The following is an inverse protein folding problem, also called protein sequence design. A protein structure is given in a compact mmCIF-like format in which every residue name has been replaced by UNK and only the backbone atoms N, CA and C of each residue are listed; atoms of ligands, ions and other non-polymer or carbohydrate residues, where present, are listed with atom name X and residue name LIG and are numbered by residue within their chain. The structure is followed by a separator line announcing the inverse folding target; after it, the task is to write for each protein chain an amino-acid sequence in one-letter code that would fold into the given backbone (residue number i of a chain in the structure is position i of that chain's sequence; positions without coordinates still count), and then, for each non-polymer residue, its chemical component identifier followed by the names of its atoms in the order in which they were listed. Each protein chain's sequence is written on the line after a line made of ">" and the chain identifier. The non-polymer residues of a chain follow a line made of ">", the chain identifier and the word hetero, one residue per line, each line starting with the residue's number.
data_IF_021051124479
#
_entry.id   IF_021051124479
#
_cell.length_a   1.000
_cell.length_b   1.000
_cell.length_c   1.000
_cell.angle_alpha   90.00
_cell.angle_beta   90.00
_cell.angle_gamma   90.00
#
_symmetry.space_group_name_H-M   'P 1'
#
loop_
_entity.id
_entity.type
_entity.pdbx_description
1 polymer ?
#
# COMPACT_ATOMS: atom_id res chain seq x y z
N UNK A 1 -8.64 25.45 -20.93
CA UNK A 1 -8.64 23.99 -21.00
C UNK A 1 -8.24 23.40 -20.14
N UNK A 2 -9.55 22.53 -19.50
CA UNK A 2 -9.22 21.62 -18.00
C UNK A 2 -8.18 20.82 -18.48
N UNK A 3 -6.94 20.28 -18.12
CA UNK A 3 -5.71 19.70 -18.25
C UNK A 3 -6.79 18.15 -17.73
N UNK A 4 -7.21 17.33 -19.06
CA UNK A 4 -7.46 15.93 -18.59
C UNK A 4 -6.33 15.52 -18.48
N UNK A 5 -6.89 14.33 -17.16
CA UNK A 5 -5.56 13.80 -16.23
C UNK A 5 -4.57 12.89 -17.27
N UNK A 6 -3.39 12.71 -17.30
CA UNK A 6 -2.62 11.93 -18.01
C UNK A 6 -2.78 10.78 -17.84
N UNK A 7 -3.13 9.47 -18.41
CA UNK A 7 -3.53 8.27 -18.13
C UNK A 7 -4.72 8.15 -18.48
N UNK A 8 -5.76 9.03 -19.31
CA UNK A 8 -7.09 8.00 -19.39
C UNK A 8 -7.15 6.22 -20.19
N UNK A 9 -8.40 5.99 -19.95
CA UNK A 9 -7.86 4.49 -19.83
C UNK A 9 -8.96 3.74 -21.08
N UNK A 10 -8.47 3.68 -22.20
CA UNK A 10 -9.21 3.04 -23.26
C UNK A 10 -10.07 2.14 -23.17
N UNK A 11 -11.35 2.20 -23.77
CA UNK A 11 -12.25 0.55 -23.29
C UNK A 11 -11.70 -0.07 -24.69
N UNK A 12 -10.84 0.03 -26.01
CA UNK A 12 -10.93 -1.02 -26.35
C UNK A 12 -9.65 -2.16 -26.38
N UNK A 13 -8.70 -1.04 -25.25
CA UNK A 13 -7.29 -1.75 -24.83
C UNK A 13 -7.75 -2.68 -23.36
N UNK A 14 -8.74 -2.29 -23.04
CA UNK A 14 -9.76 -3.29 -21.65
C UNK A 14 -10.09 -4.26 -22.79
N UNK A 15 -11.21 -3.95 -24.11
CA UNK A 15 -11.58 -5.24 -24.23
C UNK A 15 -10.10 -6.51 -25.05
N UNK A 16 -9.39 -5.58 -25.64
CA UNK A 16 -8.38 -6.31 -26.05
C UNK A 16 -7.70 -7.10 -25.12
N UNK A 17 -7.21 -6.76 -23.90
CA UNK A 17 -6.42 -7.14 -22.67
C UNK A 17 -7.56 -8.61 -22.05
N UNK A 18 -8.71 -8.11 -22.03
CA UNK A 18 -9.98 -8.98 -21.63
C UNK A 18 -10.43 -10.52 -22.52
N UNK A 19 -9.40 -10.09 -23.96
CA UNK A 19 -9.91 -11.68 -24.59
C UNK A 19 -8.94 -12.43 -24.30
N UNK A 20 -7.57 -12.62 -24.72
CA UNK A 20 -6.78 -13.69 -24.43
C UNK A 20 -6.03 -13.52 -23.26
N UNK A 21 -6.12 -12.23 -22.37
CA UNK A 21 -5.96 -12.76 -20.78
C UNK A 21 -6.53 -12.51 -20.15
N UNK A 22 -7.82 -12.01 -20.08
CA UNK A 22 -8.93 -11.78 -19.46
C UNK A 22 -9.62 -12.80 -18.15
N UNK A 23 -9.14 -13.48 -17.80
CA UNK A 23 -9.53 -14.75 -16.84
C UNK A 23 -8.36 -15.16 -16.23
N UNK A 24 -7.05 -14.03 -16.48
CA UNK A 24 -5.94 -13.60 -15.73
C UNK A 24 -5.97 -12.48 -14.95
N UNK A 25 -7.14 -11.98 -15.87
CA UNK A 25 -7.41 -10.81 -14.96
C UNK A 25 -6.87 -9.27 -15.38
N UNK A 26 -5.65 -9.54 -16.66
CA UNK A 26 -5.01 -8.38 -17.12
C UNK A 26 -5.78 -7.27 -17.20
N UNK A 27 -7.43 -7.20 -17.94
CA UNK A 27 -7.49 -6.10 -17.86
C UNK A 27 -7.99 -5.24 -16.66
N UNK A 28 -7.95 -5.87 -15.44
CA UNK A 28 -8.28 -4.92 -13.51
C UNK A 28 -6.85 -4.40 -13.47
N UNK A 29 -5.58 -4.96 -13.78
CA UNK A 29 -4.53 -4.13 -14.12
C UNK A 29 -4.17 -3.24 -14.79
N UNK A 30 -4.42 -3.19 -15.96
CA UNK A 30 -4.82 -1.93 -16.99
C UNK A 30 -5.47 -0.74 -16.53
N UNK A 31 -6.65 -1.02 -15.34
CA UNK A 31 -8.07 -0.48 -14.93
C UNK A 31 -7.45 0.24 -13.94
N UNK A 32 -5.67 -0.05 -13.29
CA UNK A 32 -5.62 0.48 -12.11
C UNK A 32 -6.35 -0.04 -10.85
N UNK A 33 -6.80 -1.33 -10.94
CA UNK A 33 -7.53 -2.57 -9.43
C UNK A 33 -6.88 -3.59 -9.59
N UNK A 34 -5.59 -3.18 -9.63
CA UNK A 34 -4.67 -4.34 -8.91
C UNK A 34 -4.81 -6.07 -8.09
N UNK A 35 -6.06 -5.36 -7.17
CA UNK A 35 -6.32 -6.31 -6.08
C UNK A 35 -7.73 -7.36 -6.66
N UNK A 36 -8.59 -6.98 -7.83
CA UNK A 36 -8.79 -7.59 -8.70
C UNK A 36 -8.26 -8.34 -9.50
N UNK A 37 -7.06 -8.23 -10.25
CA UNK A 37 -6.56 -8.44 -10.67
C UNK A 37 -5.41 -9.62 -10.09
N UNK A 38 -5.82 -9.80 -8.71
CA UNK A 38 -4.60 -10.90 -8.13
C UNK A 38 -5.83 -11.83 -7.96
N UNK A 39 -7.18 -11.54 -7.47
CA UNK A 39 -8.17 -12.67 -6.97
C UNK A 39 -8.20 -13.34 -8.57
N UNK A 40 -8.44 -12.48 -10.09
CA UNK A 40 -8.42 -13.47 -11.39
C UNK A 40 -7.13 -14.30 -11.57
N UNK A 41 -6.33 -14.18 -11.10
CA UNK A 41 -5.03 -14.75 -11.31
C UNK A 41 -5.27 -16.04 -10.42
N UNK A 42 -5.49 -15.94 -9.04
CA UNK A 42 -5.83 -17.32 -8.22
C UNK A 42 -6.98 -18.13 -8.62
N UNK A 43 -7.89 -17.63 -9.61
CA UNK A 43 -9.43 -18.30 -9.06
C UNK A 43 -9.47 -18.11 -10.57
N UNK A 44 -8.42 -18.09 -11.97
CA UNK A 44 -9.17 -18.11 -13.43
C UNK A 44 -9.85 -17.56 -13.27
N UNK A 45 -10.13 -16.37 -13.00
CA UNK A 45 -11.62 -15.28 -13.30
C UNK A 45 -12.14 -15.99 -12.56
N UNK A 46 -12.27 -15.87 -11.44
CA UNK A 46 -13.53 -16.43 -10.30
C UNK A 46 -14.36 -17.55 -11.04
N UNK A 47 -13.14 -18.56 -11.39
CA UNK A 47 -14.14 -20.18 -12.21
C UNK A 47 -14.42 -19.69 -13.36
N UNK A 48 -13.89 -18.77 -14.11
CA UNK A 48 -14.29 -18.21 -15.64
C UNK A 48 -15.89 -17.73 -15.81
N UNK A 49 -16.80 -16.95 -14.32
CA UNK A 49 -17.59 -16.98 -13.93
C UNK A 49 -17.53 -14.87 -13.85
N UNK A 50 -16.37 -14.68 -13.16
CA UNK A 50 -16.36 -13.36 -13.16
C UNK A 50 -15.84 -12.79 -14.94
N UNK A 51 -14.93 -13.59 -15.73
CA UNK A 51 -14.31 -13.66 -16.62
C UNK A 51 -16.03 -12.83 -17.91
N UNK A 52 -16.66 -14.15 -17.67
CA UNK A 52 -18.02 -13.77 -18.58
C UNK A 52 -18.27 -12.31 -18.04
N UNK A 53 -19.12 -12.15 -16.84
CA UNK A 53 -19.73 -11.26 -15.71
C UNK A 53 -18.89 -9.71 -16.66
N UNK A 54 -17.33 -9.58 -16.47
CA UNK A 54 -16.44 -8.73 -17.39
C UNK A 54 -16.84 -8.69 -18.44
N UNK A 55 -16.88 -9.16 -19.27
CA UNK A 55 -17.49 -8.96 -20.97
C UNK A 55 -18.27 -7.58 -20.91
N UNK A 56 -19.80 -8.01 -20.21
CA UNK A 56 -20.86 -7.20 -19.80
C UNK A 56 -20.54 -5.72 -19.07
N UNK A 57 -19.81 -5.78 -17.79
CA UNK A 57 -19.71 -4.67 -17.39
C UNK A 57 -18.36 -3.63 -17.31
N UNK A 58 -17.23 -4.06 -18.74
CA UNK A 58 -16.48 -3.30 -19.33
C UNK A 58 -16.19 -1.91 -19.21
N UNK A 59 -17.18 -2.18 -20.42
CA UNK A 59 -17.70 -0.55 -20.10
C UNK A 59 -17.99 0.08 -19.08
N UNK A 60 -18.78 -0.28 -17.91
CA UNK A 60 -18.72 0.76 -16.28
C UNK A 60 -17.29 0.86 -15.87
N UNK A 61 -16.30 -0.23 -16.13
CA UNK A 61 -14.93 -0.63 -15.19
C UNK A 61 -14.41 0.70 -15.49
N UNK A 62 -14.29 0.73 -17.31
CA UNK A 62 -13.33 1.86 -17.65
C UNK A 62 -13.81 3.35 -17.39
N UNK A 63 -15.07 3.37 -17.43
CA UNK A 63 -15.44 4.81 -17.09
C UNK A 63 -15.03 5.09 -15.75
N UNK A 64 -15.36 4.14 -14.61
CA UNK A 64 -14.88 4.05 -13.27
C UNK A 64 -13.48 4.66 -12.82
N UNK A 65 -12.08 3.57 -13.62
CA UNK A 65 -11.01 3.48 -13.55
C UNK A 65 -10.90 5.35 -13.95
N UNK A 66 -11.31 5.81 -15.06
CA UNK A 66 -11.50 6.98 -15.57
C UNK A 66 -11.78 8.01 -14.14
N UNK A 67 -12.83 7.82 -13.89
CA UNK A 67 -13.62 8.68 -12.44
C UNK A 67 -12.59 8.81 -11.65
N UNK A 68 -11.78 7.60 -11.23
CA UNK A 68 -10.77 7.28 -9.98
C UNK A 68 -9.75 8.04 -10.53
N UNK A 69 -8.88 8.50 -11.96
CA UNK A 69 -8.05 9.26 -11.92
C UNK A 69 -8.34 10.26 -12.00
N UNK A 70 -9.44 11.03 -12.89
CA UNK A 70 -10.25 12.37 -12.42
C UNK A 70 -10.27 12.83 -11.05
N UNK A 71 -11.09 12.16 -9.67
CA UNK A 71 -11.11 12.12 -8.61
C UNK A 71 -11.16 11.45 -7.53
N UNK A 72 -9.37 11.17 -7.00
CA UNK A 72 -8.72 10.38 -6.06
C UNK A 72 -9.48 10.40 -4.89
N UNK A 73 -10.17 11.05 -4.16
CA UNK A 73 -11.06 11.31 -2.91
C UNK A 73 -12.24 10.43 -3.45
N UNK A 74 -12.16 10.14 -4.40
CA UNK A 74 -13.90 8.64 -4.55
C UNK A 74 -13.27 7.59 -4.38
N UNK A 75 -12.36 7.24 -4.50
CA UNK A 75 -11.81 5.94 -4.16
C UNK A 75 -12.23 5.37 -2.91
N UNK A 76 -13.13 5.39 -1.78
CA UNK A 76 -13.55 5.51 -0.74
C UNK A 76 -14.96 4.47 -0.99
N UNK A 77 -15.49 4.61 -2.09
CA UNK A 77 -16.94 4.82 -2.48
C UNK A 77 -16.91 3.76 -3.58
N UNK A 78 -18.14 2.57 -3.05
CA UNK A 78 -17.95 1.29 -3.88
C UNK A 78 -18.82 1.03 -4.77
N UNK A 79 -18.71 0.27 -5.76
CA UNK A 79 -19.74 0.57 -6.54
C UNK A 79 -20.29 -1.04 -6.89
N UNK A 80 -21.92 -0.72 -7.20
CA UNK A 80 -22.07 -1.98 -7.04
C UNK A 80 -21.97 -3.08 -8.06
N UNK A 81 -21.26 -2.80 -9.24
CA UNK A 81 -20.86 -4.42 -10.39
C UNK A 81 -19.51 -5.02 -9.25
N UNK A 82 -18.97 -4.35 -8.66
CA UNK A 82 -17.31 -4.59 -7.50
C UNK A 82 -18.25 -5.81 -6.64
N UNK A 83 -19.35 -5.33 -6.00
CA UNK A 83 -20.03 -6.32 -4.95
C UNK A 83 -21.10 -7.60 -5.43
N UNK A 84 -21.33 -7.07 -6.45
CA UNK A 84 -21.99 -8.52 -7.37
C UNK A 84 -20.81 -9.26 -7.43
N UNK A 85 -19.91 -9.06 -8.30
CA UNK A 85 -18.86 -10.05 -8.70
C UNK A 85 -17.81 -10.82 -7.49
N UNK A 86 -18.37 -10.12 -6.17
CA UNK A 86 -17.50 -10.56 -4.98
C UNK A 86 -18.60 -11.62 -4.44
N UNK A 87 -20.41 -11.35 -5.13
CA UNK A 87 -21.39 -11.76 -4.27
C UNK A 87 -21.20 -13.43 -5.14
N UNK A 88 -20.71 -13.11 -6.55
CA UNK A 88 -20.60 -14.56 -7.04
C UNK A 88 -20.55 -15.74 -6.71
N UNK A 89 -21.09 -17.05 -6.66
CA UNK A 89 -21.43 -18.29 -6.03
C UNK A 89 -20.48 -18.31 -4.42
N UNK A 90 -18.95 -18.64 -5.54
CA UNK A 90 -18.21 -18.78 -4.63
C UNK A 90 -17.80 -17.95 -3.39
N UNK A 91 -17.64 -16.57 -4.12
CA UNK A 91 -17.25 -15.47 -3.09
C UNK A 91 -18.48 -15.36 -2.18
N UNK A 92 -19.87 -15.06 -2.89
CA UNK A 92 -21.00 -15.28 -1.61
C UNK A 92 -21.36 -15.56 -1.07
N UNK A 93 -21.17 -17.46 -1.29
CA UNK A 93 -21.52 -17.97 -0.26
C UNK A 93 -20.50 -17.75 0.99
N UNK A 94 -19.22 -17.29 0.78
CA UNK A 94 -18.19 -17.47 2.22
C UNK A 94 -18.04 -15.83 2.04
N UNK A 95 -19.09 -14.84 1.88
CA UNK A 95 -19.52 -13.26 2.48
C UNK A 95 -18.58 -12.57 2.02
N UNK A 96 -17.42 -12.92 0.74
CA UNK A 96 -16.95 -11.92 0.19
C UNK A 96 -17.64 -10.58 -0.52
N UNK A 97 -18.93 -10.48 -0.58
CA UNK A 97 -19.36 -9.09 -0.50
C UNK A 97 -19.51 -8.49 0.52
N UNK A 98 -19.79 -9.18 1.77
CA UNK A 98 -19.63 -8.24 3.21
C UNK A 98 -18.80 -7.56 3.57
N UNK A 99 -16.94 -8.69 3.22
CA UNK A 99 -16.01 -8.14 3.51
C UNK A 99 -16.09 -6.77 2.53
N UNK A 100 -16.19 -7.07 1.56
CA UNK A 100 -16.11 -6.14 0.09
C UNK A 100 -16.34 -4.70 1.02
N UNK A 101 -17.68 -4.92 1.53
CA UNK A 101 -18.34 -3.60 2.14
C UNK A 101 -18.25 -3.32 3.51
N UNK A 102 -17.22 -4.20 4.09
CA UNK A 102 -16.55 -3.66 5.42
C UNK A 102 -17.49 -4.05 6.52
N UNK A 103 -18.57 -4.73 6.21
CA UNK A 103 -19.31 -5.80 7.26
C UNK A 103 -18.92 -6.79 7.43
N UNK A 104 -17.92 -6.81 8.12
CA UNK A 104 -16.74 -7.70 8.56
C UNK A 104 -17.72 -9.06 9.83
N UNK A 105 -18.58 -8.29 10.25
CA UNK A 105 -19.01 -9.38 11.12
C UNK A 105 -19.84 -10.09 11.00
N UNK A 106 -20.61 -9.73 9.58
CA UNK A 106 -21.82 -10.43 8.41
C UNK A 106 -20.30 -10.92 7.79
N UNK A 107 -19.69 -11.16 6.96
CA UNK A 107 -19.09 -11.39 6.43
C UNK A 107 -18.31 -12.95 6.89
N UNK A 108 -18.09 -12.40 8.47
CA UNK A 108 -17.70 -13.82 9.27
C UNK A 108 -18.28 -14.96 9.74
N UNK A 109 -20.31 -14.27 9.72
CA UNK A 109 -21.15 -15.23 9.86
C UNK A 109 -21.35 -16.30 8.88
N UNK A 110 -21.54 -15.35 7.48
CA UNK A 110 -21.37 -16.15 6.32
C UNK A 110 -20.65 -16.74 6.12
N UNK A 111 -18.94 -16.67 6.56
CA UNK A 111 -17.94 -17.84 6.43
C UNK A 111 -18.33 -19.05 7.03
N UNK A 112 -18.44 -19.18 8.19
CA UNK A 112 -18.89 -20.37 9.38
C UNK A 112 -20.03 -20.54 8.67
N UNK A 113 -20.89 -20.93 8.20
CA UNK A 113 -22.51 -20.88 7.94
C UNK A 113 -22.83 -21.40 6.49
N UNK A 114 -21.61 -21.25 5.87
CA UNK A 114 -21.65 -20.75 3.99
C UNK A 114 -23.11 -19.96 3.73
N UNK A 115 -22.97 -18.91 4.30
CA UNK A 115 -23.99 -17.94 4.19
C UNK A 115 -24.99 -18.24 4.43
N UNK A 116 -25.41 -18.95 5.92
CA UNK A 116 -26.55 -19.42 6.39
C UNK A 116 -27.15 -20.55 5.20
N UNK A 117 -26.58 -21.43 5.27
CA UNK A 117 -27.07 -22.76 4.29
C UNK A 117 -27.43 -22.05 2.76
N UNK A 118 -27.12 -21.05 2.06
CA UNK A 118 -26.77 -20.80 0.84
C UNK A 118 -28.49 -20.40 0.44
N UNK A 119 -29.20 -19.74 1.70
CA UNK A 119 -30.63 -19.28 1.69
C UNK A 119 -30.11 -17.27 1.51
N UNK A 120 -29.22 -17.53 2.75
CA UNK A 120 -28.79 -15.58 3.06
C UNK A 120 -28.43 -15.39 1.63
N UNK A 121 -27.37 -16.07 0.95
CA UNK A 121 -26.80 -15.60 -0.52
C UNK A 121 -27.30 -15.53 -1.32
N UNK A 122 -28.85 -16.13 -1.47
CA UNK A 122 -29.76 -15.59 -2.52
C UNK A 122 -30.71 -14.42 -2.11
N UNK A 123 -30.74 -14.01 -0.66
CA UNK A 123 -31.65 -13.49 -0.15
C UNK A 123 -30.64 -11.83 -0.18
N UNK A 124 -29.18 -11.74 -0.26
CA UNK A 124 -28.72 -10.53 -0.76
C UNK A 124 -28.69 -10.12 -2.22
N UNK A 125 -28.93 -11.07 -2.99
CA UNK A 125 -29.27 -10.42 -4.43
C UNK A 125 -30.26 -9.37 -4.24
N UNK A 126 -31.19 -9.14 -3.22
CA UNK A 126 -32.07 -7.92 -3.36
C UNK A 126 -31.90 -7.29 -2.31
N UNK A 127 -31.19 -7.33 -1.28
CA UNK A 127 -30.35 -6.68 -0.42
C UNK A 127 -29.50 -5.99 -0.68
N UNK A 128 -28.34 -6.80 -1.15
CA UNK A 128 -27.14 -5.44 -1.67
C UNK A 128 -27.00 -4.48 -1.72
N UNK A 129 -28.30 -3.71 -3.10
CA UNK A 129 -28.55 -2.60 -3.48
C UNK A 129 -28.52 -1.79 -1.86
N UNK A 130 -29.77 -1.92 -1.02
CA UNK A 130 -30.03 -0.97 -0.18
C UNK A 130 -28.55 -0.63 0.58
N UNK A 131 -28.02 -1.69 1.11
CA UNK A 131 -26.61 -1.77 2.22
C UNK A 131 -25.80 -0.85 1.42
N UNK A 132 -25.49 -1.26 0.21
CA UNK A 132 -24.50 -0.05 -0.44
C UNK A 132 -24.53 0.56 -0.51
N UNK A 133 -25.69 1.72 -0.95
CA UNK A 133 -26.27 2.53 -0.84
C UNK A 133 -26.55 3.63 0.57
N UNK A 134 -26.44 2.61 1.68
CA UNK A 134 -26.97 3.20 2.69
C UNK A 134 -25.20 3.59 3.55
N UNK A 135 -24.08 2.58 3.13
CA UNK A 135 -22.95 2.59 3.54
C UNK A 135 -22.25 3.97 2.60
N UNK A 136 -22.47 4.01 1.64
CA UNK A 136 -21.76 4.81 0.26
C UNK A 136 -22.13 6.63 1.22
N UNK A 137 -23.47 6.48 1.59
CA UNK A 137 -24.24 7.79 1.83
C UNK A 137 -23.46 7.76 3.55
N UNK A 138 -23.39 6.93 4.60
CA UNK A 138 -22.89 6.90 5.67
C UNK A 138 -20.84 7.48 5.45
N UNK A 139 -20.35 7.19 4.72
CA UNK A 139 -18.83 7.19 4.26
C UNK A 139 -18.53 8.60 3.41
N UNK A 140 -19.51 8.97 3.06
CA UNK A 140 -20.07 10.43 1.96
C UNK A 140 -20.20 11.20 3.28
N UNK A 141 -21.52 11.04 4.59
CA UNK A 141 -21.53 12.28 5.09
C UNK A 141 -20.63 12.11 6.48
N UNK A 142 -20.21 11.18 6.80
CA UNK A 142 -19.55 10.87 8.34
C UNK A 142 -18.04 11.06 8.30
N UNK A 143 -17.63 10.32 6.76
CA UNK A 143 -16.45 9.76 6.32
C UNK A 143 -16.42 8.44 6.87
N UNK A 144 -14.82 7.98 6.46
CA UNK A 144 -15.03 6.11 7.37
C UNK A 144 -15.01 6.25 8.78
N UNK A 145 -15.85 5.07 9.49
CA UNK A 145 -15.52 4.97 10.68
C UNK A 145 -14.29 4.55 11.01
N UNK A 146 -13.62 5.15 12.43
CA UNK A 146 -12.52 4.37 13.66
C UNK A 146 -13.23 3.07 13.90
N UNK A 147 -11.65 2.29 13.53
CA UNK A 147 -11.74 1.60 14.29
C UNK A 147 -11.50 1.07 15.73
N UNK A 148 -11.98 0.26 16.04
CA UNK A 148 -11.96 -0.06 17.70
C UNK A 148 -10.81 -1.23 17.99
N UNK A 149 -9.46 -0.99 18.95
CA UNK A 149 -8.61 -1.34 19.41
C UNK A 149 -9.00 -2.49 20.22
N UNK A 150 -10.45 -2.25 21.15
CA UNK A 150 -10.74 -3.24 21.58
C UNK A 150 -11.78 -4.48 21.01
N UNK A 151 -12.77 -4.12 20.17
CA UNK A 151 -13.18 -4.64 19.20
C UNK A 151 -12.17 -5.67 17.82
N UNK A 152 -11.03 -5.04 17.81
CA UNK A 152 -10.26 -6.42 17.16
C UNK A 152 -10.23 -6.96 18.07
N UNK A 153 -9.33 -6.47 19.55
CA UNK A 153 -8.84 -7.58 19.99
C UNK A 153 -9.82 -8.82 20.32
N UNK A 154 -11.13 -8.74 20.90
CA UNK A 154 -12.23 -9.43 20.86
C UNK A 154 -12.03 -10.47 19.71
N UNK A 155 -12.03 -9.85 18.71
CA UNK A 155 -11.95 -10.60 17.04
C UNK A 155 -11.15 -11.88 17.11
N UNK A 156 -9.54 -11.20 17.30
CA UNK A 156 -8.30 -11.52 17.44
C UNK A 156 -8.05 -13.05 18.28
N UNK A 157 -8.63 -12.27 19.53
CA UNK A 157 -8.40 -13.48 20.79
C UNK A 157 -9.72 -14.76 20.53
N UNK A 158 -10.45 -14.64 20.18
CA UNK A 158 -11.48 -15.64 19.69
C UNK A 158 -10.53 -16.73 18.66
N UNK A 159 -9.77 -17.92 19.24
CA UNK A 159 -9.08 -18.88 18.50
C UNK A 159 -9.13 -19.05 17.27
N UNK A 160 -10.21 -19.61 16.97
CA UNK A 160 -10.63 -19.44 15.44
C UNK A 160 -11.21 -18.45 14.64
N UNK A 161 -11.59 -17.41 15.17
CA UNK A 161 -11.47 -16.38 14.37
C UNK A 161 -9.81 -15.41 14.07
N UNK A 162 -9.16 -15.44 15.07
CA UNK A 162 -8.20 -14.74 14.98
C UNK A 162 -6.96 -15.48 14.28
N UNK A 163 -6.92 -16.77 14.44
CA UNK A 163 -6.14 -17.31 13.79
C UNK A 163 -6.52 -17.78 11.79
N UNK A 164 -7.74 -17.25 11.69
CA UNK A 164 -8.19 -17.26 9.89
C UNK A 164 -8.10 -15.81 9.80
N UNK A 165 -7.57 -14.79 11.15
CA UNK A 165 -7.60 -13.77 10.74
C UNK A 165 -8.63 -12.29 10.34
N UNK A 166 -9.34 -12.83 10.94
CA UNK A 166 -10.83 -11.80 11.07
C UNK A 166 -10.99 -10.93 11.52
N UNK A 167 -9.72 -10.29 12.27
CA UNK A 167 -9.17 -8.94 12.92
C UNK A 167 -8.53 -8.41 11.60
N UNK A 168 -7.91 -8.63 10.87
CA UNK A 168 -6.95 -7.96 9.70
C UNK A 168 -8.86 -7.66 8.50
N UNK A 169 -9.41 -8.36 8.43
CA UNK A 169 -10.76 -8.22 7.95
C UNK A 169 -11.39 -7.00 8.81
N UNK A 170 -11.41 -6.75 9.83
CA UNK A 170 -12.29 -5.62 10.82
C UNK A 170 -11.34 -4.97 10.43
N UNK A 171 -9.99 -4.54 10.46
CA UNK A 171 -9.47 -2.90 10.15
C UNK A 171 -8.92 -2.63 8.71
N UNK A 172 -10.03 -3.52 7.60
CA UNK A 172 -10.24 -3.69 5.98
C UNK A 172 -8.96 -4.07 5.78
N UNK A 173 -8.29 -4.86 6.07
CA UNK A 173 -7.10 -5.24 5.85
C UNK A 173 -7.42 -6.66 4.62
N UNK A 174 -8.65 -6.95 3.71
CA UNK A 174 -8.66 -7.92 3.60
C UNK A 174 -7.22 -9.07 2.86
N UNK A 175 -6.34 -8.40 2.41
CA UNK A 175 -5.32 -9.00 1.60
C UNK A 175 -4.47 -9.67 2.90
N UNK A 176 -4.55 -9.02 4.06
CA UNK A 176 -3.71 -9.70 5.43
C UNK A 176 -4.94 -11.25 5.67
N UNK A 177 -6.23 -10.29 5.65
CA UNK A 177 -7.16 -11.58 6.34
C UNK A 177 -7.05 -12.64 5.52
N UNK A 178 -7.24 -12.95 4.10
CA UNK A 178 -7.20 -13.90 3.38
C UNK A 178 -5.57 -14.47 3.37
N UNK A 179 -4.37 -14.08 3.67
CA UNK A 179 -3.03 -14.77 3.72
C UNK A 179 -3.56 -15.23 5.15
N UNK A 180 -4.09 -15.33 6.08
CA UNK A 180 -4.13 -15.43 7.48
C UNK A 180 -5.07 -16.98 7.09
N UNK A 181 -5.96 -16.84 6.70
CA UNK A 181 -6.99 -17.81 6.36
C UNK A 181 -6.83 -19.25 5.28
N UNK A 182 -5.71 -18.69 4.63
CA UNK A 182 -5.57 -19.93 3.55
C UNK A 182 -4.14 -20.22 4.57
N UNK A 183 -3.28 -19.62 4.97
CA UNK A 183 -2.28 -20.31 5.47
C UNK A 183 -2.65 -20.68 7.25
N UNK A 184 -3.40 -20.24 7.52
CA UNK A 184 -4.05 -20.77 9.19
C UNK A 184 -3.03 -19.83 9.96
N UNK A 185 -3.73 -18.68 9.75
CA UNK A 185 -2.89 -17.55 10.40
C UNK A 185 -0.91 -17.18 10.17
N UNK A 186 -0.68 -17.87 8.95
CA UNK A 186 0.72 -18.00 8.58
C UNK A 186 0.96 -19.22 9.76
N UNK A 187 0.84 -20.42 9.76
CA UNK A 187 0.63 -21.35 10.77
C UNK A 187 0.78 -21.07 12.30
N UNK A 188 -0.42 -20.21 12.64
CA UNK A 188 -0.29 -19.70 14.19
C UNK A 188 0.37 -18.87 14.16
N UNK A 189 1.65 -18.85 13.72
CA UNK A 189 2.35 -17.49 14.76
C UNK A 189 2.23 -16.17 14.24
N UNK A 190 2.02 -15.87 13.17
CA UNK A 190 1.39 -14.77 12.93
C UNK A 190 0.24 -14.46 13.75
N UNK A 191 -1.04 -14.91 14.08
CA UNK A 191 -1.57 -14.99 15.17
C UNK A 191 -0.93 -14.46 16.27
N UNK A 192 0.08 -15.18 17.17
CA UNK A 192 0.50 -14.92 18.13
C UNK A 192 1.58 -13.60 18.42
N UNK A 193 1.90 -13.52 16.85
CA UNK A 193 2.34 -11.81 17.07
C UNK A 193 1.26 -10.50 16.52
N UNK A 194 0.30 -11.45 15.85
CA UNK A 194 -0.38 -10.07 16.19
C UNK A 194 -1.21 -9.79 17.77
N UNK A 195 -1.19 -11.09 18.36
CA UNK A 195 -1.53 -10.64 19.92
C UNK A 195 -0.94 -8.80 20.24
N UNK A 196 0.02 -9.25 20.40
CA UNK A 196 1.57 -7.94 20.77
C UNK A 196 1.20 -6.83 19.58
N UNK A 197 1.09 -6.82 18.74
CA UNK A 197 1.36 -5.52 17.50
C UNK A 197 0.04 -5.17 17.17
N UNK A 198 -1.17 -5.46 17.42
CA UNK A 198 -2.51 -5.18 17.32
C UNK A 198 -2.80 -3.81 17.28
N UNK A 199 -2.49 -3.29 18.38
CA UNK A 199 -2.59 -2.12 19.08
C UNK A 199 -2.26 -0.89 17.55
N UNK A 200 -0.91 -1.35 17.62
CA UNK A 200 -0.09 -0.36 16.40
C UNK A 200 -0.93 -0.36 15.17
N UNK A 201 -1.07 -2.10 15.08
CA UNK A 201 -1.79 -2.02 13.73
C UNK A 201 -3.17 -1.45 13.68
N UNK A 202 -4.31 -0.99 14.63
CA UNK A 202 -5.32 -0.83 14.86
C UNK A 202 -4.97 0.96 14.59
N UNK A 203 -4.35 1.54 15.48
CA UNK A 203 -3.65 3.05 15.06
C UNK A 203 -3.05 3.15 14.00
N UNK A 204 -2.53 2.66 13.17
CA UNK A 204 -1.93 2.95 11.78
C UNK A 204 -2.94 2.70 10.96
N UNK A 205 -3.82 1.90 10.67
CA UNK A 205 -5.56 1.93 9.94
C UNK A 205 -5.97 3.39 10.00
N UNK A 206 -6.30 3.40 11.20
CA UNK A 206 -6.74 4.51 11.65
C UNK A 206 -6.26 5.63 11.29
N UNK A 207 -4.86 6.10 11.28
CA UNK A 207 -4.18 7.03 10.66
C UNK A 207 -4.38 7.17 8.87
N UNK A 208 -4.03 5.93 8.46
CA UNK A 208 -4.82 5.78 7.14
C UNK A 208 -6.03 6.14 6.53
N UNK A 209 -6.95 6.37 7.29
CA UNK A 209 -8.50 6.94 7.03
C UNK A 209 -8.22 8.46 7.47
N UNK A 210 -7.01 8.82 7.50
CA UNK A 210 -7.02 10.28 7.64
C UNK A 210 -6.40 10.86 6.64
N UNK A 211 -6.37 9.76 5.79
CA UNK A 211 -5.00 10.21 4.01
C UNK A 211 -3.59 10.49 5.14
N UNK A 212 -3.39 10.55 6.36
CA UNK A 212 -2.05 11.13 6.67
C UNK A 212 -0.93 10.13 6.22
N UNK A 213 -0.77 8.60 6.08
CA UNK A 213 0.37 7.71 5.70
C UNK A 213 0.12 6.73 4.94
N UNK A 214 -0.31 6.90 3.66
CA UNK A 214 -1.30 5.80 2.84
C UNK A 214 -0.69 4.77 1.96
N UNK A 215 0.76 5.47 2.04
CA UNK A 215 2.15 4.80 0.88
C UNK A 215 3.34 4.47 1.71
N UNK A 216 3.05 4.42 2.99
CA UNK A 216 4.22 3.70 4.33
C UNK A 216 4.03 2.40 4.26
N UNK A 217 5.29 1.74 4.00
CA UNK A 217 5.53 0.30 4.55
C UNK A 217 6.05 -0.17 5.53
N UNK A 218 5.68 -1.24 6.21
CA UNK A 218 5.88 -0.76 7.92
C UNK A 218 7.10 -2.53 8.06
N UNK A 219 7.99 -2.28 9.09
CA UNK A 219 8.77 -3.40 9.15
C UNK A 219 8.11 -4.70 10.01
N UNK A 220 6.96 -4.56 10.21
CA UNK A 220 6.38 -5.74 11.70
C UNK A 220 5.21 -6.61 10.33
N UNK A 221 4.81 -5.84 9.31
CA UNK A 221 4.37 -6.55 8.21
C UNK A 221 5.26 -7.32 7.16
N UNK A 222 6.82 -6.74 7.22
CA UNK A 222 7.66 -7.48 5.99
C UNK A 222 8.13 -8.69 7.16
N UNK A 223 8.35 -8.43 8.31
CA UNK A 223 8.83 -9.25 9.24
C UNK A 223 7.55 -10.78 8.95
N UNK A 224 6.35 -10.57 9.56
CA UNK A 224 5.50 -11.54 9.59
C UNK A 224 5.38 -11.81 7.90
N UNK A 225 5.70 -11.60 6.70
CA UNK A 225 5.78 -12.29 5.69
C UNK A 225 7.00 -13.14 5.27
N UNK A 226 7.99 -12.61 6.26
CA UNK A 226 9.21 -13.37 5.94
C UNK A 226 9.74 -14.38 7.11
N UNK A 227 8.41 -14.73 8.07
CA UNK A 227 8.03 -15.68 8.49
C UNK A 227 6.52 -16.02 9.14
N UNK A 228 6.57 -17.36 8.48
CA UNK A 228 7.78 -18.96 8.46
C UNK A 228 7.43 -18.70 6.64
N UNK A 229 6.31 -18.51 6.23
CA UNK A 229 6.63 -19.02 4.78
C UNK A 229 7.09 -17.71 3.80
N UNK A 230 8.81 -17.48 4.43
CA UNK A 230 9.51 -16.43 3.90
C UNK A 230 10.23 -16.92 2.95
N UNK A 231 10.29 -18.33 2.53
CA UNK A 231 11.27 -18.99 1.36
C UNK A 231 10.07 -18.81 0.00
N UNK A 232 9.11 -18.74 0.23
CA UNK A 232 8.06 -18.14 -0.74
C UNK A 232 8.29 -17.03 -1.49
N UNK A 233 9.24 -16.20 -0.84
CA UNK A 233 9.60 -14.73 -1.04
C UNK A 233 8.44 -13.75 -0.98
N UNK A 234 7.09 -13.71 -0.47
CA UNK A 234 5.84 -12.98 -0.25
C UNK A 234 6.61 -11.30 0.45
N UNK A 235 7.41 -11.61 1.29
CA UNK A 235 7.82 -10.73 1.37
C UNK A 235 8.77 -9.56 0.65
N UNK A 236 9.30 -9.95 -0.94
CA UNK A 236 9.86 -9.31 -1.35
C UNK A 236 8.45 -8.62 -2.66
N UNK A 237 7.76 -9.49 -2.53
CA UNK A 237 6.88 -8.99 -3.06
C UNK A 237 5.71 -7.91 -2.67
N UNK A 238 5.92 -8.05 -1.59
CA UNK A 238 5.34 -6.69 -0.34
C UNK A 238 6.39 -5.71 -0.91
N UNK A 239 7.83 -5.92 -0.94
CA UNK A 239 8.89 -4.34 -0.78
C UNK A 239 8.79 -4.21 -2.15
N UNK A 240 7.74 -4.57 -3.15
CA UNK A 240 7.97 -4.34 -4.88
C UNK A 240 8.62 -4.61 -5.93
N UNK A 241 9.81 -5.89 -5.20
CA UNK A 241 10.81 -6.21 -5.76
C UNK A 241 10.10 -7.98 -6.32
N UNK A 242 9.76 -7.26 -7.02
CA UNK A 242 9.16 -8.71 -8.16
C UNK A 242 9.52 -9.63 -8.44
N UNK A 243 10.99 -9.32 -9.09
CA UNK A 243 11.94 -10.30 -9.53
C UNK A 243 12.46 -11.27 -8.81
N UNK A 244 12.77 -10.47 -7.69
CA UNK A 244 13.26 -11.51 -6.39
C UNK A 244 12.49 -11.96 -5.55
N UNK A 245 11.38 -11.70 -5.54
CA UNK A 245 10.04 -12.39 -5.03
C UNK A 245 9.32 -13.69 -6.18
N UNK A 246 9.72 -13.72 -7.75
CA UNK A 246 9.28 -14.60 -8.31
C UNK A 246 10.54 -15.51 -8.29
N UNK A 247 11.74 -14.92 -8.35
CA UNK A 247 13.16 -16.02 -8.00
C UNK A 247 12.68 -16.78 -6.64
N UNK A 248 12.34 -15.93 -5.69
CA UNK A 248 12.10 -16.99 -4.35
C UNK A 248 10.82 -18.21 -4.23
N UNK A 249 10.22 -17.47 -4.94
CA UNK A 249 9.00 -18.73 -5.00
C UNK A 249 9.75 -19.71 -6.21
N UNK A 250 10.33 -20.09 -7.47
CA UNK A 250 10.82 -20.77 -7.77
C UNK A 250 11.80 -21.51 -7.39
N UNK A 251 12.42 -20.64 -6.28
CA UNK A 251 14.04 -21.21 -5.63
C UNK A 251 13.95 -21.87 -4.42
N UNK A 252 12.44 -21.67 -3.66
CA UNK A 252 11.91 -21.71 -2.47
C UNK A 252 12.94 -20.96 -1.64
N UNK A 253 13.19 -19.95 -2.00
CA UNK A 253 14.26 -18.55 -1.16
C UNK A 253 15.77 -18.87 -1.87
N UNK A 254 16.10 -19.61 -2.69
CA UNK A 254 17.93 -19.62 -3.02
C UNK A 254 17.72 -20.99 -2.02
N UNK A 255 17.48 -22.18 -2.22
CA UNK A 255 17.52 -23.17 -0.75
C UNK A 255 17.72 -22.78 0.57
N UNK A 256 16.41 -21.38 0.98
CA UNK A 256 16.41 -21.18 2.13
C UNK A 256 18.65 -20.22 2.47
N UNK A 257 19.17 -20.40 1.87
CA UNK A 257 20.11 -19.45 2.32
C UNK A 257 19.45 -17.50 2.02
N UNK A 258 18.84 -17.10 1.52
CA UNK A 258 18.20 -15.93 0.60
C UNK A 258 17.32 -15.53 1.75
N UNK A 259 16.49 -16.89 2.26
CA UNK A 259 15.65 -16.85 3.37
C UNK A 259 16.28 -15.94 4.46
N UNK A 260 17.75 -16.94 5.15
CA UNK A 260 17.99 -16.61 6.34
C UNK A 260 18.78 -14.90 6.17
N UNK A 261 19.57 -14.82 5.04
CA UNK A 261 20.44 -13.22 4.91
C UNK A 261 19.29 -11.94 4.68
N UNK A 262 17.64 -12.20 4.37
CA UNK A 262 16.52 -11.64 4.87
C UNK A 262 16.25 -11.24 6.05
N UNK A 263 16.24 -12.19 7.10
CA UNK A 263 16.36 -11.37 8.44
C UNK A 263 17.22 -10.33 8.76
N UNK A 264 18.28 -10.35 8.40
CA UNK A 264 19.09 -9.44 8.43
C UNK A 264 19.05 -7.83 8.07
N UNK A 265 18.89 -8.17 6.61
CA UNK A 265 18.80 -6.81 5.83
C UNK A 265 16.86 -6.41 5.47
N UNK A 266 15.91 -7.36 5.64
CA UNK A 266 14.61 -6.53 5.44
C UNK A 266 14.28 -5.13 6.13
N UNK A 267 15.25 -4.69 7.61
CA UNK A 267 15.00 -3.32 8.08
C UNK A 267 15.38 -2.73 7.25
N UNK A 268 16.64 -2.64 6.60
CA UNK A 268 17.31 -1.43 5.42
C UNK A 268 16.67 -1.85 4.34
N UNK A 269 15.79 -3.07 3.68
CA UNK A 269 15.48 -2.72 2.76
C UNK A 269 13.76 -1.96 2.72
N UNK A 270 12.95 -2.13 3.34
CA UNK A 270 12.14 -1.15 4.10
C UNK A 270 12.39 0.15 4.54
N UNK A 271 13.28 0.40 5.05
CA UNK A 271 13.57 1.73 5.61
C UNK A 271 14.23 2.53 3.67
N UNK A 272 14.59 1.63 2.62
CA UNK A 272 15.09 1.97 1.80
C UNK A 272 13.89 2.57 0.70
N UNK A 273 13.17 1.52 1.04
CA UNK A 273 11.49 2.09 -0.34
C UNK A 273 11.11 2.44 0.40
N UNK A 274 10.83 2.76 1.95
CA UNK A 274 9.91 4.04 2.08
C UNK A 274 10.56 5.57 1.87
N UNK A 275 11.94 5.65 1.83
CA UNK A 275 12.64 6.50 1.48
C UNK A 275 12.48 6.96 -0.07
N UNK A 276 12.63 6.18 -0.78
CA UNK A 276 12.46 6.69 -2.37
C UNK A 276 10.83 6.39 -2.55
N UNK A 277 10.13 6.31 -1.29
CA UNK A 277 8.21 6.58 -1.75
C UNK A 277 8.20 8.13 -1.81
N UNK A 278 8.80 8.67 -0.54
CA UNK A 278 9.20 10.06 0.06
C UNK A 278 9.63 11.21 -1.00
N UNK A 279 11.16 10.67 -1.78
CA UNK A 279 11.44 11.26 -2.52
C UNK A 279 10.61 11.27 -3.52
N UNK A 280 9.80 10.33 -4.55
CA UNK A 280 9.09 10.14 -5.47
C UNK A 280 7.63 11.36 -5.41
N UNK A 281 7.24 10.65 -3.86
CA UNK A 281 5.91 11.98 -3.62
C UNK A 281 6.29 13.39 -3.93
N UNK A 282 7.62 14.01 -3.21
CA UNK A 282 8.13 15.29 -2.87
C UNK A 282 8.57 15.73 -4.40
N UNK A 283 9.08 14.81 -5.36
CA UNK A 283 9.63 15.10 -6.53
C UNK A 283 7.83 15.30 -7.68
N UNK A 284 6.71 14.68 -7.33
CA UNK A 284 5.39 14.51 -7.81
C UNK A 284 4.88 16.11 -7.62
N UNK A 285 5.11 16.45 -6.31
CA UNK A 285 4.45 18.39 -5.71
C UNK A 285 5.02 19.40 -6.19
N UNK A 286 5.93 19.01 -6.01
CA UNK A 286 7.43 20.36 -7.13
C UNK A 286 7.66 19.87 -8.56
N UNK A 287 7.52 20.02 -9.17
CA UNK A 287 8.01 19.86 -10.74
C UNK A 287 8.67 20.62 -10.86
N UNK A 288 9.67 21.92 -10.07
CA UNK A 288 10.59 22.78 -10.36
C UNK A 288 12.06 22.68 -9.78
N UNK A 289 12.71 21.06 -10.08
CA UNK A 289 14.22 21.06 -10.14
C UNK A 289 14.27 19.73 -10.64
N UNK A 290 13.91 19.54 -11.69
CA UNK A 290 15.30 18.48 -12.87
C UNK A 290 15.36 19.42 -13.71
N UNK A 291 16.59 19.93 -14.02
CA UNK A 291 17.63 20.19 -15.36
C UNK A 291 19.32 19.72 -15.20
N UNK A 292 19.55 19.00 -13.91
CA UNK A 292 20.80 19.08 -14.24
C UNK A 292 21.31 17.35 -13.59
N UNK A 293 20.80 16.56 -13.91
CA UNK A 293 21.11 15.06 -13.87
C UNK A 293 20.94 14.30 -14.90
N UNK A 294 21.17 14.56 -16.12
CA UNK A 294 21.19 13.26 -17.46
C UNK A 294 21.37 14.15 -18.69
N UNK A 295 23.10 14.61 -18.01
CA UNK A 295 24.09 14.06 -18.91
C UNK A 295 25.73 13.34 -18.54
N UNK A 296 25.56 12.04 -18.62
CA UNK A 296 26.94 11.47 -18.98
C UNK A 296 27.17 10.42 -19.64
N UNK A 297 27.87 10.32 -20.36
CA UNK A 297 28.12 8.95 -21.33
C UNK A 297 27.51 9.25 -22.72
N UNK A 298 28.07 9.88 -23.32
CA UNK A 298 28.33 9.42 -25.09
C UNK A 298 30.29 9.34 -25.11
N UNK A 299 30.70 8.67 -25.33
CA UNK A 299 32.22 8.75 -25.87
C UNK A 299 32.18 8.47 -27.32
N UNK A 300 32.87 9.74 -27.39
CA UNK A 300 33.47 9.59 -29.31
C UNK A 300 34.87 9.96 -29.37
N UNK A 301 35.70 9.07 -30.07
CA UNK A 301 37.29 9.12 -30.30
C UNK A 301 37.09 10.33 -30.98
N UNK A 302 38.72 11.19 -31.13
CA UNK A 302 38.90 11.78 -31.92
C UNK A 302 39.88 12.83 -31.48
N UNK A 303 41.35 11.95 -32.43
CA UNK A 303 42.72 12.45 -32.26
C UNK A 303 43.08 13.80 -33.47
N UNK A 304 44.37 14.82 -32.59
CA UNK A 304 44.61 16.06 -32.10
C UNK A 304 44.72 16.48 -33.66
N UNK A 305 44.74 18.15 -33.15
CA UNK A 305 44.84 19.48 -33.98
C UNK A 305 45.07 20.28 -32.82
N UNK A 306 46.59 20.92 -33.60
CA UNK A 306 47.43 22.05 -32.59
C UNK A 306 47.09 23.72 -31.87
N UNK A 307 47.66 23.63 -31.22
CA UNK A 307 48.21 24.72 -30.58
C UNK A 307 47.19 26.34 -29.99
N UNK A 308 47.84 26.40 -28.62
CA UNK A 308 47.09 27.39 -27.91
C UNK A 308 47.76 26.77 -26.33
N UNK A 309 48.60 28.30 -25.96
CA UNK A 309 49.52 27.97 -24.80
C UNK A 309 48.68 29.08 -24.09
N UNK A 310 48.41 28.77 -22.85
CA UNK A 310 48.19 29.66 -21.40
C UNK A 310 48.32 29.42 -20.18
N UNK A 311 49.41 29.62 -19.60
CA UNK A 311 49.89 28.86 -18.22
C UNK A 311 49.07 29.47 -17.45
N UNK A 312 48.52 29.05 -16.25
CA UNK A 312 48.67 29.06 -14.75
C UNK A 312 48.52 27.45 -13.97
N UNK A 313 48.68 27.81 -12.53
CA UNK A 313 49.32 26.34 -12.06
C UNK A 313 47.80 25.68 -10.89
N UNK A 314 48.19 24.92 -10.49
CA UNK A 314 46.60 23.85 -10.10
C UNK A 314 46.46 24.33 -8.73
N UNK A 315 44.73 24.55 -8.22
CA UNK A 315 44.75 24.58 -7.12
C UNK A 315 44.58 22.99 -6.32
N UNK A 316 44.91 22.49 -4.81
CA UNK A 316 45.04 21.10 -4.65
C UNK A 316 44.00 20.37 -4.67
N UNK A 317 44.08 19.21 -4.71
CA UNK A 317 43.55 17.63 -4.23
C UNK A 317 42.97 17.89 -2.73
N UNK A 318 41.50 17.61 -2.49
CA UNK A 318 41.28 16.96 -1.15
C UNK A 318 41.22 15.28 -1.44
N UNK A 319 41.32 14.65 -0.49
CA UNK A 319 42.45 13.52 -0.14
C UNK A 319 40.63 12.50 -0.79
N UNK A 320 41.29 11.20 -0.96
CA UNK A 320 40.67 9.95 -1.49
C UNK A 320 40.08 9.37 -0.46
N UNK A 321 38.49 9.60 -0.45
CA UNK A 321 38.03 8.47 0.51
C UNK A 321 37.99 7.06 0.21
N UNK A 322 38.39 5.99 1.07
CA UNK A 322 37.99 4.73 0.77
C UNK A 322 37.41 4.16 0.48
N UNK A 323 36.55 3.41 -0.85
CA UNK A 323 35.66 2.35 -0.84
C UNK A 323 35.26 1.06 -0.12
N UNK A 324 35.67 1.32 1.12
CA UNK A 324 35.20 0.01 2.24
C UNK A 324 34.74 0.62 3.08
N UNK A 325 33.48 1.07 3.51
CA UNK A 325 32.54 0.71 4.60
C UNK A 325 31.40 0.64 4.22
N UNK A 326 30.61 -0.21 4.67
CA UNK A 326 29.16 -0.28 4.82
C UNK A 326 28.72 0.42 6.29
N UNK A 327 28.51 1.53 6.01
CA UNK A 327 27.66 2.31 7.37
C UNK A 327 26.26 2.12 7.37
N UNK A 328 25.50 1.87 8.19
CA UNK A 328 24.41 1.70 8.43
C UNK A 328 23.94 3.14 9.30
N UNK A 329 23.18 3.47 8.45
CA UNK A 329 22.90 5.29 8.94
C UNK A 329 21.87 5.11 10.21
N UNK A 330 21.70 5.79 11.19
CA UNK A 330 21.49 5.88 12.56
C UNK A 330 19.76 5.46 12.37
N UNK A 331 18.98 5.25 13.51
CA UNK A 331 17.69 5.02 13.25
C UNK A 331 16.53 6.54 13.47
N UNK A 332 15.73 6.29 12.95
CA UNK A 332 14.54 7.48 12.15
C UNK A 332 14.38 8.46 13.39
N UNK A 333 14.46 8.24 14.36
CA UNK A 333 14.19 8.61 16.07
C UNK A 333 15.10 9.88 15.99
N UNK A 334 16.23 9.80 15.43
CA UNK A 334 17.30 10.43 15.90
C UNK A 334 17.46 11.38 14.83
N UNK A 335 17.72 11.61 13.86
CA UNK A 335 17.13 12.60 12.79
C UNK A 335 15.56 13.47 12.86
N UNK A 336 14.99 12.71 13.19
CA UNK A 336 13.82 13.92 13.43
C UNK A 336 13.93 15.25 14.83
N UNK A 337 14.83 14.65 15.51
CA UNK A 337 15.32 16.23 16.93
C UNK A 337 16.10 16.83 17.01
N UNK A 338 16.81 17.08 15.58
CA UNK A 338 17.75 17.76 15.26
C UNK A 338 16.98 19.10 14.51
N UNK A 339 17.53 20.89 15.58
CA UNK A 339 17.03 21.49 14.93
C UNK A 339 17.95 22.27 13.62
N UNK A 340 17.44 22.18 12.45
CA UNK A 340 18.04 22.73 11.45
C UNK A 340 19.05 23.71 11.14
N UNK A 341 20.27 23.12 10.28
CA UNK A 341 21.43 24.37 10.93
C UNK A 341 21.28 25.24 10.18
N UNK A 342 20.17 26.09 9.60
CA UNK A 342 19.76 27.53 9.29
C UNK A 342 19.27 28.34 10.37
N UNK A 343 19.38 27.94 11.41
CA UNK A 343 19.20 28.86 12.69
C UNK A 343 20.17 28.99 14.36
N UNK A 344 21.39 28.49 13.46
CA UNK A 344 22.80 28.88 14.59
C UNK A 344 23.36 29.85 13.92
N UNK A 345 23.14 31.04 12.96
CA UNK A 345 23.57 32.13 12.26
C UNK A 345 23.49 33.11 13.18
N UNK A 346 22.13 33.32 13.45
CA UNK A 346 21.59 34.43 13.85
C UNK A 346 21.37 34.64 15.60
N UNK A 347 22.01 34.03 16.03
CA UNK A 347 22.00 34.20 17.52
C UNK A 347 23.21 35.63 18.12
N UNK A 348 23.48 36.33 17.67
CA UNK A 348 24.26 37.24 18.06
C UNK A 348 23.76 39.12 17.72
N UNK A 349 22.60 39.00 17.94
CA UNK A 349 22.29 40.55 18.52
C UNK A 349 20.44 41.03 19.24
N UNK A 350 20.17 40.48 20.20
CA UNK A 350 19.14 41.24 20.40
C UNK A 350 19.20 42.32 21.90
N UNK A 351 19.55 43.45 21.91
CA UNK A 351 19.31 44.49 22.59
C UNK A 351 18.35 43.86 23.82
N UNK A 352 17.82 44.20 25.21
CA UNK A 352 16.34 44.26 25.76
C UNK A 352 16.16 45.42 25.90
N UNK A 353 14.81 45.72 25.41
CA UNK A 353 13.92 46.97 26.16
C UNK A 353 12.65 46.03 26.79
N UNK A 354 13.35 46.76 28.30
CA UNK A 354 12.51 46.73 29.49
C UNK A 354 11.38 46.97 29.46
N UNK A 355 10.05 46.43 29.49
CA UNK A 355 8.64 47.62 29.29
C UNK A 355 7.83 46.88 30.89
N UNK A 356 7.49 48.38 31.82
CA UNK A 356 6.90 47.35 33.04
C UNK A 356 5.82 46.74 33.29
N UNK A 357 5.88 46.49 34.46
CA UNK A 357 4.51 46.17 35.03
C UNK A 357 3.61 46.93 35.40
N UNK A 358 2.26 46.92 35.08
CA UNK A 358 0.88 46.94 35.75
C UNK A 358 -0.58 45.85 35.65
N UNK A 359 -1.43 45.95 36.53
CA UNK A 359 -2.08 45.29 37.42
C UNK A 359 -3.33 44.37 36.72
N UNK A 360 -4.00 43.62 37.73
CA UNK A 360 -5.01 43.00 37.19
C UNK A 360 -6.29 43.50 37.51
N UNK A 361 -6.96 43.03 36.22
CA UNK A 361 -8.76 43.53 36.56
C UNK A 361 -9.69 42.11 36.47
N UNK A 362 -10.24 41.81 37.43
CA UNK A 362 -11.54 41.21 38.07
C UNK A 362 -12.45 41.00 37.28
N UNK A 363 -12.89 39.98 38.01
CA UNK A 363 -14.50 39.22 37.45
C UNK A 363 -15.82 40.18 37.78
N UNK A 364 -16.41 40.06 36.48
CA UNK A 364 -18.06 39.76 36.56
C UNK A 364 -18.51 38.58 36.14
#
# INVERSE_FOLDING_TARGET
>A
MEKVPTGHKRILDAYVLAFPLGFLGAHHFYLNRPGWGVIYIFTFGLFGLGWVVDWFRLPFLVRDANERLANPERMHIKKLHDVYVAWLPLGGMLGFHHYYMGRTGWGVAYTFTLGFLTIGWLIDLFIIPKLLRERNKRIETNGPAKKSAASAYVICLFPITGLLGFHHHYLGRHWWGALYTFTIGLLGVGWLLDICRLKFVVERENRKLKNEEDNKFYIDDAYILCFPLGFLGLHQFYLKRYGWGVLYLLTFGLLGIGWITDWFRLSCLVNSLNKELILGNRVQQDPVIIQTTTTTTTTKIVTPEQAGSYTNPPPAVPPQQNPAQIYCPPSYDDAVNQPPEHLQNHTNNIVYVEAGELPPKEKI
#
